data_IF_643731918700
#
_entry.id   IF_643731918700
#
_cell.length_a   1.000
_cell.length_b   1.000
_cell.length_c   1.000
_cell.angle_alpha   90.00
_cell.angle_beta   90.00
_cell.angle_gamma   90.00
#
_symmetry.space_group_name_H-M   'P 1'
#
loop_
_entity.id
_entity.type
_entity.pdbx_description
1 polymer ?
#
# COMPACT_ATOMS: atom_id res chain seq x y z
N UNK A 1 13.34 -8.97 13.40
CA UNK A 1 14.05 -7.56 13.49
C UNK A 1 12.96 -6.82 13.57
N UNK A 2 11.93 -6.56 15.13
CA UNK A 2 10.99 -6.42 15.69
C UNK A 2 11.06 -4.46 15.70
N UNK A 3 11.96 -4.22 15.09
CA UNK A 3 11.62 -2.37 15.71
C UNK A 3 10.95 -1.68 14.51
N UNK A 4 10.16 -1.52 13.69
CA UNK A 4 10.02 -0.85 12.86
C UNK A 4 8.67 0.09 13.31
N UNK A 5 7.85 -0.78 13.89
CA UNK A 5 5.89 -0.80 13.97
C UNK A 5 6.09 0.33 14.92
N UNK A 6 6.65 0.11 16.46
CA UNK A 6 6.79 0.76 17.52
C UNK A 6 7.53 2.13 17.45
N UNK A 7 8.25 2.03 16.79
CA UNK A 7 9.29 2.92 16.40
C UNK A 7 8.61 3.87 15.80
N UNK A 8 8.02 3.90 14.38
CA UNK A 8 7.98 4.64 13.35
C UNK A 8 7.15 6.45 13.34
N UNK A 9 7.21 6.22 14.87
CA UNK A 9 6.16 7.65 15.68
C UNK A 9 7.22 8.61 16.06
N UNK A 10 8.76 7.75 16.60
CA UNK A 10 9.82 8.63 17.02
C UNK A 10 10.94 9.28 16.04
N UNK A 11 11.15 10.54 16.94
CA UNK A 11 12.05 11.32 16.46
C UNK A 11 11.67 11.65 14.97
N UNK A 12 10.36 12.06 14.26
CA UNK A 12 10.07 12.65 12.97
C UNK A 12 10.38 14.04 13.67
N UNK A 13 11.10 14.94 12.23
CA UNK A 13 11.22 16.28 12.41
C UNK A 13 10.05 17.28 12.15
N UNK A 14 10.14 18.19 13.08
CA UNK A 14 8.97 18.66 12.83
C UNK A 14 8.65 19.63 11.52
N UNK A 15 7.18 19.36 11.35
CA UNK A 15 6.52 20.35 10.46
C UNK A 15 5.28 20.76 11.13
N UNK A 16 5.08 21.91 10.45
CA UNK A 16 3.68 22.59 10.38
C UNK A 16 2.05 21.81 10.13
N UNK A 17 1.05 21.60 10.79
CA UNK A 17 0.05 21.08 9.88
C UNK A 17 -0.03 21.53 8.59
N UNK A 18 -0.09 22.38 7.74
CA UNK A 18 -0.06 22.64 6.69
C UNK A 18 0.32 21.93 6.01
N UNK A 19 2.04 21.69 5.95
CA UNK A 19 2.75 20.77 5.76
C UNK A 19 2.49 19.40 5.66
N UNK A 20 1.88 19.25 6.72
CA UNK A 20 1.66 17.48 6.96
C UNK A 20 0.52 17.35 5.90
N UNK A 21 -0.71 18.10 5.68
CA UNK A 21 -1.66 17.98 5.08
C UNK A 21 -1.21 18.43 3.63
N UNK A 22 -0.18 18.67 3.13
CA UNK A 22 0.43 18.50 1.85
C UNK A 22 1.31 17.81 1.40
N UNK A 23 1.42 16.68 2.66
CA UNK A 23 2.22 15.24 2.27
C UNK A 23 1.10 14.70 2.00
N UNK A 24 -0.10 14.48 2.91
CA UNK A 24 -1.01 14.06 2.65
C UNK A 24 -1.98 13.96 1.15
N UNK A 25 -1.75 15.15 0.50
CA UNK A 25 -1.87 15.38 -0.94
C UNK A 25 -1.23 14.58 -1.61
N UNK A 26 -0.12 14.99 -1.46
CA UNK A 26 1.06 14.86 -2.65
C UNK A 26 0.76 12.95 -2.68
N UNK A 27 1.12 12.42 -1.15
CA UNK A 27 0.92 10.80 -0.92
C UNK A 27 -0.51 9.89 -1.72
N UNK A 28 -1.87 10.80 -1.43
CA UNK A 28 -2.99 10.42 -1.67
C UNK A 28 -3.13 10.51 -3.14
N UNK A 29 -2.51 11.70 -3.63
CA UNK A 29 -2.48 11.58 -5.21
C UNK A 29 -1.56 11.42 -5.79
N UNK A 30 -0.35 10.48 -5.45
CA UNK A 30 0.70 9.75 -6.21
C UNK A 30 -0.31 9.09 -6.36
N UNK A 31 -0.97 7.87 -5.07
CA UNK A 31 -1.02 6.29 -5.00
C UNK A 31 -2.03 6.48 -6.18
N UNK A 32 -3.08 7.12 -6.12
CA UNK A 32 -4.49 7.26 -7.03
C UNK A 32 -3.67 7.47 -8.58
N UNK A 33 -2.86 8.47 -9.08
CA UNK A 33 -2.16 8.31 -10.03
C UNK A 33 -1.51 6.69 -10.91
N UNK A 34 -0.72 6.47 -9.34
CA UNK A 34 0.05 5.47 -10.03
C UNK A 34 -0.98 3.84 -10.59
N UNK A 35 -2.60 3.98 -9.66
CA UNK A 35 -3.32 2.56 -9.72
C UNK A 35 -3.11 2.17 -11.08
N UNK A 36 -3.60 2.97 -12.11
CA UNK A 36 -3.59 2.27 -13.48
C UNK A 36 -2.25 1.64 -14.23
N UNK A 37 -0.99 2.23 -13.19
CA UNK A 37 0.12 1.23 -13.78
C UNK A 37 0.43 0.29 -13.34
N UNK A 38 -0.28 0.04 -11.77
CA UNK A 38 -0.24 -1.37 -11.30
C UNK A 38 -1.62 -2.73 -12.19
N UNK A 39 -2.77 -1.89 -12.38
CA UNK A 39 -2.87 -2.69 -13.63
C UNK A 39 -2.83 -2.81 -15.27
N UNK A 40 -1.90 -2.19 -15.29
CA UNK A 40 -0.55 -2.23 -16.34
C UNK A 40 -0.42 -4.02 -16.11
N UNK A 41 0.97 -3.58 -15.06
CA UNK A 41 1.65 -4.36 -14.71
C UNK A 41 0.97 -6.00 -13.84
N UNK A 42 -0.32 -6.02 -13.51
CA UNK A 42 -1.52 -6.96 -13.17
C UNK A 42 -1.56 -7.55 -14.73
N UNK A 43 -1.67 -6.90 -15.89
CA UNK A 43 -1.91 -7.79 -16.87
C UNK A 43 -0.25 -8.62 -17.49
N UNK A 44 0.48 -7.59 -17.51
CA UNK A 44 1.81 -7.86 -17.75
C UNK A 44 2.33 -9.69 -17.30
N UNK A 45 1.77 -9.63 -15.81
CA UNK A 45 2.18 -10.81 -15.17
C UNK A 45 1.32 -12.14 -15.43
N UNK A 46 0.07 -11.31 -15.75
CA UNK A 46 -1.34 -12.44 -16.62
C UNK A 46 -0.67 -13.49 -17.98
N UNK A 47 -0.10 -12.55 -19.02
CA UNK A 47 0.10 -12.49 -19.82
C UNK A 47 1.47 -13.63 -19.91
N UNK A 48 2.56 -13.43 -18.69
CA UNK A 48 3.55 -14.17 -18.14
C UNK A 48 3.36 -15.36 -17.52
N UNK A 49 2.41 -15.38 -16.91
CA UNK A 49 1.37 -17.14 -16.25
C UNK A 49 1.14 -17.38 -17.56
N UNK A 50 0.39 -17.07 -18.73
CA UNK A 50 0.26 -17.58 -19.62
C UNK A 50 1.19 -18.68 -20.63
N UNK A 51 2.15 -17.95 -21.08
CA UNK A 51 3.78 -18.20 -21.57
C UNK A 51 4.04 -19.45 -20.49
N UNK A 52 4.62 -18.96 -19.42
CA UNK A 52 4.50 -20.37 -18.38
C UNK A 52 3.61 -21.23 -18.54
N UNK A 53 2.47 -21.61 -18.63
CA UNK A 53 1.48 -22.32 -18.81
C UNK A 53 1.53 -23.41 -20.31
N UNK A 54 1.73 -22.18 -21.05
CA UNK A 54 2.45 -22.81 -22.51
C UNK A 54 3.48 -23.13 -22.50
N UNK A 55 4.31 -22.68 -22.09
CA UNK A 55 6.15 -23.34 -22.08
C UNK A 55 6.69 -23.88 -20.88
N UNK A 56 6.25 -24.06 -19.53
CA UNK A 56 6.83 -24.35 -18.91
C UNK A 56 7.88 -23.75 -17.94
N UNK A 57 8.04 -22.71 -18.53
CA UNK A 57 9.45 -21.69 -18.25
C UNK A 57 8.72 -20.25 -17.45
N UNK A 58 9.57 -20.42 -16.26
CA UNK A 58 9.00 -19.23 -15.30
C UNK A 58 9.17 -17.97 -15.11
N UNK A 59 10.79 -17.86 -15.67
CA UNK A 59 11.47 -16.44 -15.66
C UNK A 59 10.57 -15.36 -15.69
N UNK A 60 9.99 -15.09 -16.99
CA UNK A 60 9.22 -13.83 -17.08
C UNK A 60 8.32 -13.66 -15.92
N UNK A 61 7.91 -14.99 -15.52
CA UNK A 61 6.29 -14.90 -14.38
C UNK A 61 7.42 -14.33 -12.92
N UNK A 62 8.35 -14.82 -12.82
CA UNK A 62 8.78 -14.54 -11.71
C UNK A 62 9.18 -12.99 -11.71
N UNK A 63 10.11 -12.25 -13.05
CA UNK A 63 10.22 -11.28 -13.10
C UNK A 63 9.15 -10.26 -13.06
N UNK A 64 8.00 -10.39 -14.19
CA UNK A 64 7.14 -9.46 -13.79
C UNK A 64 6.31 -9.66 -12.33
N UNK A 65 6.13 -10.73 -11.54
CA UNK A 65 5.83 -10.35 -10.09
C UNK A 65 6.71 -9.55 -9.70
N UNK A 66 8.33 -9.92 -9.56
CA UNK A 66 8.84 -8.80 -8.64
C UNK A 66 8.37 -7.84 -8.91
N UNK A 67 8.30 -7.16 -10.10
CA UNK A 67 7.98 -5.56 -10.77
C UNK A 67 6.76 -5.19 -10.16
N UNK A 68 5.33 -6.19 -10.32
CA UNK A 68 4.09 -6.04 -9.45
C UNK A 68 4.06 -5.71 -8.17
N UNK A 69 5.34 -6.56 -7.48
CA UNK A 69 5.32 -6.46 -6.09
C UNK A 69 6.30 -5.11 -5.77
N UNK A 70 6.79 -4.74 -6.34
CA UNK A 70 7.80 -3.20 -5.90
C UNK A 70 6.65 -1.97 -6.25
N UNK A 71 5.67 -2.22 -7.51
CA UNK A 71 4.84 -1.14 -7.48
C UNK A 71 3.94 -1.42 -6.40
N UNK A 72 3.26 -2.25 -6.28
CA UNK A 72 2.85 -2.72 -4.54
C UNK A 72 3.10 -2.08 -3.72
N UNK A 73 4.65 -1.87 -3.41
CA UNK A 73 5.38 -1.43 -2.00
C UNK A 73 5.71 0.20 -2.43
N UNK A 74 5.43 0.73 -3.29
CA UNK A 74 5.40 1.96 -3.63
C UNK A 74 3.60 2.84 -3.57
N UNK A 75 3.04 1.98 -3.76
CA UNK A 75 1.60 2.47 -3.42
C UNK A 75 1.66 2.19 -1.72
N UNK A 76 2.20 1.28 -1.08
CA UNK A 76 1.35 1.00 0.32
C UNK A 76 2.60 1.86 1.14
N UNK A 77 4.04 2.72 0.73
CA UNK A 77 4.93 3.66 0.95
C UNK A 77 4.07 4.67 1.20
N UNK A 78 2.52 4.83 0.26
CA UNK A 78 2.19 6.25 0.34
C UNK A 78 1.12 6.29 1.30
N UNK A 79 0.71 5.01 1.69
CA UNK A 79 -0.20 4.71 2.86
C UNK A 79 0.31 5.14 3.85
N UNK A 80 2.10 4.51 3.83
CA UNK A 80 2.94 4.71 5.20
C UNK A 80 2.70 6.53 6.06
N UNK A 81 2.99 7.13 4.27
CA UNK A 81 3.18 8.35 4.74
C UNK A 81 1.84 9.49 4.70
N UNK A 82 1.05 8.96 4.63
CA UNK A 82 -0.22 9.05 4.90
C UNK A 82 -0.63 9.07 6.64
N UNK A 83 0.06 7.64 6.73
CA UNK A 83 -0.59 7.45 8.17
C UNK A 83 0.54 8.19 8.83
N UNK A 84 1.52 8.12 8.94
CA UNK A 84 2.77 9.15 9.93
C UNK A 84 2.34 10.65 9.94
N UNK A 85 1.64 11.57 8.41
CA UNK A 85 1.24 12.92 8.45
C UNK A 85 -0.05 12.62 9.68
N UNK A 86 -0.83 12.13 9.54
CA UNK A 86 -2.12 12.03 10.45
C UNK A 86 -1.88 11.32 11.62
N UNK A 87 -1.04 11.04 12.12
CA UNK A 87 -0.28 10.63 13.25
C UNK A 87 -0.02 11.88 14.12
N UNK A 88 0.72 12.81 13.29
CA UNK A 88 1.73 13.82 13.74
C UNK A 88 0.32 15.24 13.95
N UNK A 89 -0.57 15.20 12.97
CA UNK A 89 -1.80 16.10 12.93
C UNK A 89 -2.94 15.54 14.18
N UNK A 90 -3.05 14.53 14.62
CA UNK A 90 -3.83 13.85 16.00
C UNK A 90 -2.80 14.17 17.12
N UNK A 91 -1.39 14.16 17.03
CA UNK A 91 -0.77 15.16 17.98
C UNK A 91 -0.66 16.56 18.31
N UNK A 92 -1.08 16.97 17.24
CA UNK A 92 -1.12 18.89 17.02
C UNK A 92 -2.41 19.30 17.58
N UNK A 93 -2.15 20.52 18.06
CA UNK A 93 -3.66 21.19 18.90
C UNK A 93 -4.45 20.43 18.37
N UNK A 94 -5.42 20.48 17.10
CA UNK A 94 -6.06 19.89 16.27
C UNK A 94 -6.51 18.40 16.69
N UNK A 95 -6.24 17.95 18.07
CA UNK A 95 -6.30 16.41 18.48
C UNK A 95 -7.33 15.75 17.92
N UNK A 96 -8.36 16.08 18.42
CA UNK A 96 -9.60 15.08 18.43
C UNK A 96 -9.86 14.60 17.23
N UNK A 97 -10.65 15.78 16.16
CA UNK A 97 -10.14 15.05 14.83
C UNK A 97 -9.91 14.40 14.18
N UNK A 98 -8.72 14.40 14.00
CA UNK A 98 -7.77 13.93 13.58
C UNK A 98 -7.97 12.82 13.98
N UNK A 99 -7.72 12.28 15.53
CA UNK A 99 -7.53 11.13 15.91
C UNK A 99 -8.82 10.04 15.68
N UNK A 100 -9.86 11.01 15.64
CA UNK A 100 -10.69 10.40 15.04
C UNK A 100 -11.00 9.60 13.88
N UNK A 101 -10.21 10.30 13.17
CA UNK A 101 -10.32 9.75 11.83
C UNK A 101 -9.05 8.80 11.61
N UNK A 102 -8.00 8.35 12.41
CA UNK A 102 -7.20 7.78 12.25
C UNK A 102 -7.66 6.44 13.01
N UNK A 103 -8.79 6.27 14.00
CA UNK A 103 -9.18 5.58 14.51
C UNK A 103 -10.34 4.67 14.11
N UNK A 104 -11.24 5.09 12.57
CA UNK A 104 -12.15 5.16 11.53
C UNK A 104 -11.47 4.40 10.63
N UNK A 105 -10.14 4.51 10.26
CA UNK A 105 -9.34 3.78 9.40
C UNK A 105 -8.31 3.29 10.04
N UNK A 106 -8.39 2.61 11.17
CA UNK A 106 -7.21 1.97 11.79
C UNK A 106 -7.05 0.61 10.80
N UNK A 107 -8.54 0.11 10.82
CA UNK A 107 -8.13 -1.79 10.39
C UNK A 107 -7.76 -1.38 8.64
N UNK A 108 -7.91 -0.35 7.71
CA UNK A 108 -7.10 -0.39 6.57
C UNK A 108 -5.86 0.15 6.85
N UNK A 109 -5.52 1.22 7.41
CA UNK A 109 -3.85 2.04 7.63
C UNK A 109 -2.92 0.41 8.19
N UNK A 110 -3.43 -0.27 9.25
CA UNK A 110 -2.86 -1.51 9.68
C UNK A 110 -2.33 -2.46 8.69
N UNK A 111 -3.73 -2.94 7.70
CA UNK A 111 -3.37 -3.97 6.53
C UNK A 111 -2.17 -3.09 5.93
N UNK A 112 -2.49 -1.96 5.04
CA UNK A 112 -1.04 -1.61 4.31
C UNK A 112 -0.12 -1.56 4.76
N UNK A 113 0.05 -1.11 5.93
CA UNK A 113 1.41 -0.86 6.78
C UNK A 113 1.78 -2.34 6.70
N UNK A 114 1.58 -3.64 7.66
CA UNK A 114 1.28 -4.91 7.63
C UNK A 114 2.18 -5.40 6.31
N UNK A 115 1.24 -5.31 4.98
CA UNK A 115 1.99 -5.64 3.72
C UNK A 115 2.90 -5.37 3.27
N UNK A 116 3.11 -4.20 3.41
CA UNK A 116 4.39 -3.21 3.20
C UNK A 116 5.57 -3.47 3.42
N UNK A 117 5.58 -3.55 5.21
CA UNK A 117 6.57 -4.39 5.64
C UNK A 117 7.11 -5.98 4.94
N UNK A 118 6.03 -6.66 4.57
CA UNK A 118 6.15 -8.17 4.16
C UNK A 118 6.90 -8.14 2.82
N UNK A 119 6.07 -6.65 2.30
CA UNK A 119 6.81 -6.38 0.43
C UNK A 119 7.91 -5.85 0.37
N UNK A 120 8.65 -5.18 1.43
CA UNK A 120 9.84 -4.98 1.30
C UNK A 120 11.32 -5.94 1.03
N UNK A 121 10.71 -7.47 1.13
CA UNK A 121 11.58 -8.61 0.54
C UNK A 121 10.89 -9.37 -0.97
N UNK A 122 10.93 -8.15 -1.92
CA UNK A 122 9.96 -9.09 -2.73
C UNK A 122 10.25 -10.46 -3.41
N UNK A 123 11.69 -10.43 -3.74
CA UNK A 123 12.16 -11.99 -3.99
C UNK A 123 11.24 -13.15 -3.17
N UNK A 124 11.58 -12.97 -1.71
CA UNK A 124 10.61 -13.86 -1.09
C UNK A 124 8.88 -14.15 -0.80
N UNK A 125 8.53 -12.42 -1.23
CA UNK A 125 6.88 -12.44 -1.51
C UNK A 125 7.03 -13.88 -2.69
N UNK A 126 7.48 -13.56 -4.00
CA UNK A 126 7.22 -14.11 -5.17
C UNK A 126 7.49 -15.92 -4.86
N UNK A 127 8.48 -16.32 -4.24
CA UNK A 127 8.69 -17.31 -3.37
C UNK A 127 7.47 -17.89 -3.06
N UNK A 128 7.14 -17.11 -2.41
CA UNK A 128 5.83 -17.59 -1.04
C UNK A 128 4.38 -17.84 -2.27
N UNK A 129 4.59 -17.08 -3.39
CA UNK A 129 3.26 -17.33 -4.43
C UNK A 129 3.60 -18.53 -4.93
N UNK A 130 4.45 -19.02 -5.54
CA UNK A 130 4.90 -20.55 -6.14
C UNK A 130 4.27 -21.94 -5.12
N UNK A 131 4.92 -21.23 -3.73
CA UNK A 131 4.28 -22.31 -2.56
C UNK A 131 3.13 -22.79 -2.66
N UNK A 132 2.38 -20.79 -2.55
CA UNK A 132 1.12 -21.33 -1.58
C UNK A 132 -0.20 -21.29 -3.13
N UNK A 133 0.41 -20.78 -4.34
CA UNK A 133 -0.41 -21.34 -5.04
C UNK A 133 -0.06 -22.50 -6.34
N UNK A 134 0.97 -23.16 -6.29
CA UNK A 134 1.67 -24.04 -7.23
C UNK A 134 1.88 -23.46 -8.26
N UNK A 135 2.45 -24.74 -9.27
CA UNK A 135 2.62 -24.34 -10.52
C UNK A 135 1.16 -23.61 -12.01
N UNK A 136 0.06 -23.83 -11.12
CA UNK A 136 -0.61 -23.14 -11.58
C UNK A 136 -1.00 -21.48 -11.77
N UNK A 137 -0.51 -21.50 -10.43
CA UNK A 137 -0.12 -19.77 -10.17
C UNK A 137 -1.54 -18.90 -10.00
N UNK A 138 -2.71 -20.07 -9.49
CA UNK A 138 -4.50 -19.53 -8.88
C UNK A 138 -3.96 -18.09 -8.70
N UNK A 139 -3.15 -17.14 -7.27
CA UNK A 139 -3.35 -15.96 -7.33
C UNK A 139 -3.35 -14.88 -8.15
N UNK A 140 -2.62 -15.04 -9.72
CA UNK A 140 -2.72 -14.69 -10.20
C UNK A 140 -4.21 -14.16 -11.48
N UNK A 141 -4.83 -15.46 -11.59
CA UNK A 141 -5.78 -15.03 -11.63
C UNK A 141 -7.29 -14.16 -11.05
N UNK A 142 -6.97 -14.63 -9.94
CA UNK A 142 -7.64 -14.32 -8.87
C UNK A 142 -7.58 -12.82 -8.19
N UNK A 143 -6.54 -12.05 -8.86
CA UNK A 143 -6.00 -10.88 -8.39
C UNK A 143 -5.55 -11.03 -6.59
N UNK A 144 -5.27 -12.05 -6.06
CA UNK A 144 -5.37 -12.30 -4.60
C UNK A 144 -3.52 -12.84 -4.36
N UNK A 145 -2.91 -12.43 -4.23
CA UNK A 145 -1.65 -12.26 -3.76
C UNK A 145 -1.33 -12.95 -2.20
N UNK A 146 -0.50 -13.58 -1.74
CA UNK A 146 -0.13 -14.18 -0.25
C UNK A 146 0.48 -13.10 0.18
N UNK A 147 0.67 -12.39 1.33
CA UNK A 147 1.60 -12.13 2.27
C UNK A 147 1.69 -12.62 3.34
N UNK A 148 2.58 -13.41 4.05
CA UNK A 148 2.89 -13.74 5.68
C UNK A 148 1.29 -14.34 5.82
N UNK A 149 0.66 -15.50 4.52
CA UNK A 149 -0.92 -15.67 5.04
C UNK A 149 -1.71 -15.16 5.31
N UNK A 150 -1.63 -13.70 4.40
CA UNK A 150 -2.26 -12.34 4.20
C UNK A 150 -2.87 -12.45 2.83
N UNK A 151 -3.90 -12.62 2.45
CA UNK A 151 -4.66 -12.03 1.00
C UNK A 151 -4.69 -10.50 0.21
N UNK A 152 -4.17 -10.73 -0.19
CA UNK A 152 -3.71 -8.78 -0.69
C UNK A 152 -3.57 -8.44 -1.92
N UNK A 153 -4.30 -7.65 -2.73
CA UNK A 153 -4.28 -6.72 -4.30
C UNK A 153 -4.12 -4.99 -4.12
N UNK A 154 -3.74 -4.45 -4.68
CA UNK A 154 -3.99 -2.99 -5.17
C UNK A 154 -5.36 -3.34 -6.23
N UNK A 155 -6.59 -2.84 -5.56
CA UNK A 155 -7.40 -3.08 -6.58
C UNK A 155 -8.66 -1.68 -5.93
N UNK A 156 -9.97 -1.44 -7.11
CA UNK A 156 -10.68 0.06 -6.78
C UNK A 156 -10.89 -0.17 -5.63
N UNK A 157 -11.08 -1.14 -4.53
CA UNK A 157 -11.58 -0.57 -3.45
C UNK A 157 -10.43 -0.42 -2.34
N UNK A 158 -9.37 -0.77 -2.78
CA UNK A 158 -8.18 -0.14 -2.20
C UNK A 158 -8.60 1.32 -2.40
N UNK A 159 -7.74 1.73 -3.57
CA UNK A 159 -8.37 3.34 -3.77
C UNK A 159 -9.15 3.70 -3.42
N UNK A 160 -10.87 3.42 -3.72
CA UNK A 160 -11.84 4.12 -3.12
C UNK A 160 -11.67 4.60 -1.40
N UNK A 161 -11.16 3.48 -0.62
CA UNK A 161 -10.59 3.51 1.23
C UNK A 161 -9.34 4.78 1.19
N UNK A 162 -8.65 4.82 0.14
CA UNK A 162 -7.27 5.56 0.28
C UNK A 162 -8.03 7.20 0.06
N UNK A 163 -9.45 7.59 -1.11
CA UNK A 163 -9.87 8.60 -1.04
C UNK A 163 -10.66 8.73 -0.09
N UNK A 164 -11.22 7.94 0.29
CA UNK A 164 -12.44 8.18 1.42
C UNK A 164 -11.77 8.99 3.06
N UNK A 165 -10.15 8.32 3.08
CA UNK A 165 -9.49 8.70 3.93
C UNK A 165 -8.74 10.52 3.65
N UNK A 166 -8.23 10.17 2.76
CA UNK A 166 -8.12 11.77 1.83
C UNK A 166 -9.26 13.09 2.14
N UNK A 167 -10.00 12.08 2.36
CA UNK A 167 -11.29 13.34 1.99
C UNK A 167 -12.15 13.99 3.31
N UNK A 168 -11.63 12.61 4.27
CA UNK A 168 -11.83 13.09 5.55
C UNK A 168 -10.67 13.89 6.58
N UNK A 169 -9.42 12.93 6.39
CA UNK A 169 -8.66 14.29 6.76
C UNK A 169 -8.28 15.82 6.23
N UNK A 170 -8.89 16.08 4.61
CA UNK A 170 -9.18 17.24 3.60
C UNK A 170 -10.30 18.18 4.50
N UNK A 171 -11.19 17.59 5.06
CA UNK A 171 -12.37 18.33 4.94
C UNK A 171 -11.89 19.03 6.82
N UNK A 172 -11.20 17.97 7.58
CA UNK A 172 -10.34 19.23 8.94
C UNK A 172 -9.67 20.32 8.81
N UNK A 173 -9.72 20.81 7.19
CA UNK A 173 -9.06 21.93 6.94
C UNK A 173 -9.74 22.81 8.05
N UNK A 174 -8.60 23.74 8.63
CA UNK A 174 -8.85 25.41 8.80
C UNK A 174 -9.64 25.55 7.93
N UNK A 175 -10.63 26.28 7.41
CA UNK A 175 -10.76 27.90 6.54
C UNK A 175 -9.84 28.94 7.14
N UNK A 176 -9.22 28.81 5.52
CA UNK A 176 -8.45 29.71 5.41
C UNK A 176 -9.56 31.27 5.89
N UNK A 177 -9.41 32.11 6.77
CA UNK A 177 -10.38 33.06 7.59
C UNK A 177 -8.79 33.97 6.99
#
# INVERSE_FOLDING_TARGET
MVRDIANRYQGLPRRTPDMLLQVVRKFARAAIEHYPFIQEKKRDVELAREEMLASGVSERLVSELIILFQEFHFYLTCWLQIDLALYRLAESDQKEAFGEIRKRFHDDLELHLRIRKIVDNTESCVTEQFVRCGEEMACVTDDRYWFDGTPYSVDEQSVQSLKRLYDAIMDQRPSSS
#
